data_IF_038307929232
#
_entry.id   IF_038307929232
#
_cell.length_a   1.000
_cell.length_b   1.000
_cell.length_c   1.000
_cell.angle_alpha   90.00
_cell.angle_beta   90.00
_cell.angle_gamma   90.00
#
_symmetry.space_group_name_H-M   'P 1'
#
loop_
_entity.id
_entity.type
_entity.pdbx_description
1 polymer ?
#
# COMPACT_ATOMS: atom_id res chain seq x y z
N UNK A 1 82.68 -58.27 -23.76
CA UNK A 1 83.42 -56.88 -23.96
C UNK A 1 82.70 -55.87 -25.21
N UNK A 2 82.76 -54.67 -24.30
CA UNK A 2 82.00 -53.64 -24.53
C UNK A 2 80.79 -53.42 -24.03
N UNK A 3 80.62 -52.17 -23.37
CA UNK A 3 79.32 -51.67 -22.79
C UNK A 3 79.17 -50.39 -24.03
N UNK A 4 78.20 -50.36 -24.56
CA UNK A 4 77.90 -48.68 -24.07
C UNK A 4 76.03 -48.72 -23.29
N UNK A 5 76.86 -47.18 -22.34
CA UNK A 5 76.22 -46.43 -21.65
C UNK A 5 74.69 -46.75 -21.54
N UNK A 6 74.75 -46.49 -20.31
CA UNK A 6 73.04 -45.91 -19.82
C UNK A 6 72.43 -44.26 -19.48
N UNK A 7 71.65 -44.13 -20.79
CA UNK A 7 71.36 -42.56 -21.07
C UNK A 7 69.66 -42.77 -20.06
N UNK A 8 70.06 -42.22 -19.19
CA UNK A 8 68.79 -42.10 -18.14
C UNK A 8 67.99 -40.83 -18.67
N UNK A 9 66.88 -40.80 -19.80
CA UNK A 9 65.74 -40.30 -20.31
C UNK A 9 64.94 -40.23 -19.24
N UNK A 10 65.26 -39.50 -18.14
CA UNK A 10 63.90 -39.02 -17.40
C UNK A 10 62.58 -38.77 -17.84
N UNK A 11 62.42 -40.12 -17.41
CA UNK A 11 60.40 -40.40 -17.70
C UNK A 11 59.92 -39.30 -16.14
N UNK A 12 59.62 -38.12 -16.97
CA UNK A 12 59.15 -37.31 -15.92
C UNK A 12 57.28 -37.61 -16.36
N UNK A 13 57.03 -38.74 -15.58
CA UNK A 13 55.82 -39.31 -15.86
C UNK A 13 55.03 -39.09 -14.62
N UNK A 14 54.79 -38.05 -13.93
CA UNK A 14 53.99 -37.45 -12.96
C UNK A 14 52.65 -36.92 -13.53
N UNK A 15 51.77 -38.30 -13.27
CA UNK A 15 50.87 -38.12 -13.27
C UNK A 15 49.79 -36.68 -13.40
N UNK A 16 49.25 -36.68 -14.54
CA UNK A 16 47.60 -35.49 -14.19
C UNK A 16 46.86 -36.18 -13.21
N UNK A 17 46.93 -35.11 -12.05
CA UNK A 17 46.02 -34.95 -11.12
C UNK A 17 45.29 -33.81 -11.44
N UNK A 18 44.51 -33.92 -12.33
CA UNK A 18 43.43 -32.70 -12.46
C UNK A 18 42.28 -32.76 -11.33
N UNK A 19 42.90 -32.16 -9.82
CA UNK A 19 42.20 -31.82 -8.97
C UNK A 19 41.07 -30.90 -9.31
N UNK A 20 40.11 -31.00 -10.05
CA UNK A 20 38.62 -30.48 -9.73
C UNK A 20 38.39 -30.51 -8.71
N UNK A 21 38.77 -29.09 -7.81
CA UNK A 21 38.49 -28.46 -6.77
C UNK A 21 36.57 -28.37 -7.07
N UNK A 22 35.45 -29.34 -7.11
CA UNK A 22 34.33 -29.05 -7.15
C UNK A 22 34.19 -27.93 -6.52
N UNK A 23 33.82 -26.55 -6.92
CA UNK A 23 32.96 -25.67 -6.19
C UNK A 23 31.60 -26.16 -5.82
N UNK A 24 31.31 -26.17 -4.86
CA UNK A 24 30.29 -26.56 -4.66
C UNK A 24 29.18 -25.25 -4.64
N UNK A 25 29.10 -24.83 -5.64
CA UNK A 25 28.01 -24.03 -5.81
C UNK A 25 26.51 -23.95 -4.45
N UNK A 26 27.03 -23.49 -3.31
CA UNK A 26 26.13 -23.68 -2.21
C UNK A 26 24.60 -22.54 -2.77
N UNK A 27 23.79 -23.29 -3.11
CA UNK A 27 22.58 -22.49 -4.10
C UNK A 27 22.09 -21.67 -1.94
N UNK A 28 22.52 -20.76 -1.82
CA UNK A 28 21.99 -20.26 -0.89
C UNK A 28 21.02 -19.89 -1.20
N UNK A 29 19.46 -20.23 -0.25
CA UNK A 29 18.39 -20.18 -0.46
C UNK A 29 18.03 -19.08 0.62
N UNK A 30 17.95 -17.59 0.13
CA UNK A 30 17.63 -16.70 0.79
C UNK A 30 16.11 -16.54 0.66
N UNK A 31 15.23 -16.74 1.83
CA UNK A 31 13.85 -16.59 1.96
C UNK A 31 13.31 -14.88 2.35
N UNK A 32 12.83 -14.69 1.58
CA UNK A 32 12.64 -12.93 1.94
C UNK A 32 11.08 -12.80 2.25
N UNK A 33 10.65 -12.00 3.49
CA UNK A 33 9.03 -12.64 4.02
C UNK A 33 9.06 -10.84 3.88
N UNK A 34 7.56 -10.55 2.73
CA UNK A 34 7.20 -9.39 2.55
C UNK A 34 5.95 -9.29 3.04
N UNK A 35 5.19 -8.53 3.82
CA UNK A 35 4.09 -8.11 4.51
C UNK A 35 3.28 -7.15 3.37
N UNK A 36 2.27 -7.57 3.36
CA UNK A 36 1.50 -6.79 2.63
C UNK A 36 0.22 -6.26 3.59
N UNK A 37 0.07 -4.46 3.38
CA UNK A 37 -0.92 -4.62 4.08
C UNK A 37 -1.90 -3.48 3.41
N UNK A 38 -3.52 -4.02 3.50
CA UNK A 38 -4.65 -3.30 2.55
C UNK A 38 -4.57 -2.61 3.48
N UNK A 39 -4.85 -0.95 2.94
CA UNK A 39 -6.09 0.06 3.63
C UNK A 39 -6.56 0.60 2.64
N UNK A 40 -7.48 1.20 3.10
CA UNK A 40 -9.13 1.73 2.93
C UNK A 40 -8.14 3.35 2.32
N UNK A 41 -8.89 3.29 1.32
CA UNK A 41 -8.08 4.80 0.37
C UNK A 41 -9.64 5.87 -0.09
N UNK A 42 -9.58 6.95 0.16
CA UNK A 42 -10.34 8.09 -0.04
C UNK A 42 -10.14 9.04 -1.28
N UNK A 43 -10.68 9.27 -2.08
CA UNK A 43 -10.21 10.28 -3.20
C UNK A 43 -11.49 11.44 -3.10
N UNK A 44 -11.05 12.66 -3.04
CA UNK A 44 -12.19 13.98 -3.30
C UNK A 44 -13.58 13.24 -4.34
N UNK A 45 -13.86 13.34 -4.80
CA UNK A 45 -15.13 13.49 -5.67
C UNK A 45 -15.29 14.82 -6.14
N UNK A 46 -15.99 15.74 -4.73
CA UNK A 46 -16.70 17.30 -5.08
C UNK A 46 -15.96 18.11 -3.65
N UNK A 47 -16.43 19.20 -3.84
CA UNK A 47 -16.16 19.99 -2.52
C UNK A 47 -16.14 21.20 -3.06
N UNK A 48 -17.48 21.86 -2.21
CA UNK A 48 -17.67 23.13 -2.41
C UNK A 48 -17.86 24.07 -0.56
N UNK A 49 -18.43 25.27 -1.16
CA UNK A 49 -18.89 25.43 0.45
C UNK A 49 -19.56 25.08 1.82
N UNK A 50 -20.14 24.38 1.53
CA UNK A 50 -21.15 23.54 2.31
C UNK A 50 -20.06 22.21 3.11
N UNK A 51 -19.23 21.53 2.28
CA UNK A 51 -18.71 20.31 2.48
C UNK A 51 -17.87 19.72 1.54
N UNK A 52 -17.98 18.47 1.23
CA UNK A 52 -16.83 17.44 0.61
C UNK A 52 -17.53 16.64 0.27
N UNK A 53 -17.73 15.71 -0.91
CA UNK A 53 -17.79 14.20 -0.61
C UNK A 53 -16.57 13.72 -1.03
N UNK A 54 -16.40 12.39 -0.49
CA UNK A 54 -15.40 11.70 -0.65
C UNK A 54 -15.58 10.18 -1.32
N UNK A 55 -15.41 9.87 -2.26
CA UNK A 55 -15.40 8.51 -2.80
C UNK A 55 -14.29 7.69 -1.93
N UNK A 56 -14.71 6.44 -1.42
CA UNK A 56 -13.74 5.51 -0.36
C UNK A 56 -14.02 4.23 -0.63
N UNK A 57 -12.72 3.30 -0.97
CA UNK A 57 -12.72 1.87 -1.23
C UNK A 57 -14.28 1.51 -0.62
N UNK A 58 -15.06 -0.04 -0.91
CA UNK A 58 -15.97 -0.45 -0.19
C UNK A 58 -15.97 -0.67 1.32
N UNK A 59 -17.33 -0.19 1.82
CA UNK A 59 -17.70 -0.07 3.26
C UNK A 59 -16.75 0.66 4.42
N UNK A 60 -15.73 1.79 3.87
CA UNK A 60 -14.87 2.25 4.19
C UNK A 60 -15.45 3.84 4.64
N UNK A 61 -15.52 3.91 5.72
CA UNK A 61 -15.90 5.62 6.44
C UNK A 61 -15.37 6.12 7.13
N UNK A 62 -14.01 6.55 7.36
CA UNK A 62 -13.73 7.25 8.02
C UNK A 62 -14.07 8.45 8.99
N UNK A 63 -13.96 8.39 10.07
CA UNK A 63 -14.33 9.31 11.08
C UNK A 63 -13.77 10.78 10.21
N UNK A 64 -12.41 10.76 10.54
CA UNK A 64 -11.59 11.98 9.99
C UNK A 64 -10.81 11.41 8.86
N UNK A 65 -11.56 12.23 7.70
CA UNK A 65 -10.75 11.75 6.41
C UNK A 65 -9.53 12.43 6.21
N UNK A 66 -8.93 13.80 6.99
CA UNK A 66 -7.70 14.24 7.07
C UNK A 66 -6.58 13.18 7.74
N UNK A 67 -6.83 12.17 8.31
CA UNK A 67 -6.15 11.20 8.53
C UNK A 67 -5.44 10.21 7.82
N UNK A 68 -5.97 10.60 6.17
CA UNK A 68 -5.72 9.77 4.91
C UNK A 68 -4.93 10.31 4.62
N UNK A 69 -3.65 9.16 4.62
CA UNK A 69 -2.14 9.61 3.68
C UNK A 69 -2.85 10.05 2.17
N UNK A 70 -3.93 9.95 1.25
CA UNK A 70 -4.35 10.12 -0.33
C UNK A 70 -4.73 11.56 -0.44
N UNK A 71 -5.37 11.84 1.55
CA UNK A 71 -5.85 13.30 1.54
C UNK A 71 -4.93 14.58 2.24
N UNK A 72 -3.74 14.47 2.47
CA UNK A 72 -2.96 14.83 3.21
C UNK A 72 -3.05 16.43 1.94
N UNK A 73 -2.86 17.77 2.79
CA UNK A 73 -3.06 19.05 2.37
C UNK A 73 -4.28 19.31 1.12
N UNK A 74 -5.14 18.91 0.94
CA UNK A 74 -6.41 18.49 0.09
C UNK A 74 -7.64 19.20 0.60
N UNK A 75 -7.78 18.60 1.59
CA UNK A 75 -8.87 19.11 2.63
C UNK A 75 -8.90 20.33 3.50
N UNK A 76 -10.02 21.14 3.76
CA UNK A 76 -9.89 22.48 4.26
C UNK A 76 -9.78 21.98 5.84
N UNK A 77 -9.17 23.19 6.46
CA UNK A 77 -8.82 22.90 8.08
C UNK A 77 -9.81 23.03 8.99
N UNK A 78 -11.08 23.43 8.58
CA UNK A 78 -12.03 22.99 9.20
C UNK A 78 -12.42 21.77 9.77
N UNK A 79 -13.55 21.84 10.36
CA UNK A 79 -13.96 20.33 11.36
C UNK A 79 -15.27 19.90 10.25
N UNK A 80 -15.25 19.11 9.67
CA UNK A 80 -15.76 17.67 8.93
C UNK A 80 -16.40 16.84 9.91
N UNK A 81 -17.46 17.12 9.67
CA UNK A 81 -18.59 15.89 10.02
C UNK A 81 -19.42 14.72 8.63
N UNK A 82 -19.51 13.47 9.63
CA UNK A 82 -19.78 12.37 8.62
C UNK A 82 -21.27 12.95 8.42
N UNK A 83 -22.05 13.48 7.20
CA UNK A 83 -23.59 13.53 7.62
C UNK A 83 -24.30 12.29 6.32
N UNK A 84 -23.77 11.50 5.76
CA UNK A 84 -24.03 10.25 4.91
C UNK A 84 -23.25 9.15 4.45
N UNK A 85 -23.27 8.13 4.38
CA UNK A 85 -22.57 7.41 3.26
C UNK A 85 -23.67 6.22 2.84
N UNK A 86 -23.09 5.97 1.60
CA UNK A 86 -23.69 5.29 0.51
C UNK A 86 -23.25 4.74 -0.48
N UNK A 87 -23.65 3.40 -1.36
CA UNK A 87 -22.93 2.79 -1.83
C UNK A 87 -23.16 3.52 -3.36
N UNK A 88 -21.41 3.31 -3.77
CA UNK A 88 -21.47 4.60 -5.20
C UNK A 88 -21.80 3.02 -6.37
N UNK A 89 -22.58 4.03 -7.13
CA UNK A 89 -22.66 3.21 -8.61
C UNK A 89 -21.40 2.48 -9.33
N UNK A 90 -20.59 3.23 -9.26
CA UNK A 90 -18.77 2.65 -9.73
C UNK A 90 -18.37 1.19 -8.49
N UNK A 91 -18.63 1.45 -7.38
CA UNK A 91 -18.49 0.49 -6.91
C UNK A 91 -17.73 1.27 -5.57
N UNK A 92 -18.10 0.73 -4.25
CA UNK A 92 -16.76 1.38 -2.98
C UNK A 92 -18.25 2.35 -2.33
N UNK A 93 -17.87 3.47 -1.68
CA UNK A 93 -18.40 3.90 -0.92
C UNK A 93 -18.18 5.49 -0.94
N UNK A 94 -19.56 6.45 -1.21
CA UNK A 94 -19.71 7.67 -0.85
C UNK A 94 -19.67 8.53 0.41
N UNK A 95 -18.70 9.08 0.86
CA UNK A 95 -19.54 9.68 1.81
C UNK A 95 -19.51 11.19 1.78
N UNK A 96 -20.61 11.47 2.63
CA UNK A 96 -20.76 13.25 2.27
C UNK A 96 -20.33 13.48 3.83
N UNK A 97 -19.69 14.54 3.86
CA UNK A 97 -19.35 15.24 4.84
C UNK A 97 -19.54 17.09 4.82
N UNK A 98 -20.03 17.41 5.95
CA UNK A 98 -20.46 18.67 6.15
C UNK A 98 -19.41 19.66 6.89
N UNK A 99 -19.32 20.56 6.73
CA UNK A 99 -18.15 21.59 7.72
C UNK A 99 -19.27 22.05 9.11
N UNK A 100 -18.98 22.24 10.02
CA UNK A 100 -19.52 22.63 11.04
C UNK A 100 -20.51 23.22 11.26
N UNK A 101 -20.08 24.80 10.36
CA UNK A 101 -21.13 25.67 10.38
C UNK A 101 -22.42 25.45 9.33
N UNK A 102 -22.43 24.38 8.78
CA UNK A 102 -23.12 24.17 7.62
C UNK A 102 -23.93 23.34 8.42
N UNK A 103 -23.31 22.33 9.07
CA UNK A 103 -24.23 21.15 10.10
C UNK A 103 -25.24 21.13 10.76
N UNK A 104 -24.89 22.86 11.33
CA UNK A 104 -25.88 23.27 12.57
C UNK A 104 -26.76 24.35 11.64
N UNK A 105 -26.39 24.38 10.47
CA UNK A 105 -28.10 24.95 10.11
C UNK A 105 -28.75 24.08 9.29
N UNK A 106 -28.77 22.58 8.68
CA UNK A 106 -29.52 21.44 8.34
C UNK A 106 -30.46 21.15 9.42
N UNK A 107 -29.76 21.20 10.89
CA UNK A 107 -30.36 20.34 12.40
C UNK A 107 -31.64 21.57 12.85
N UNK A 108 -31.22 23.05 12.51
CA UNK A 108 -31.95 23.89 12.78
C UNK A 108 -33.28 23.84 12.28
N UNK A 109 -33.01 23.47 10.91
CA UNK A 109 -34.38 23.61 9.66
C UNK A 109 -35.21 22.63 9.30
N UNK A 110 -34.59 21.36 9.96
CA UNK A 110 -35.28 19.75 10.16
C UNK A 110 -35.71 20.10 11.75
N UNK A 111 -35.36 21.37 12.55
CA UNK A 111 -36.29 21.21 13.60
C UNK A 111 -37.47 22.40 14.08
N UNK A 112 -37.05 22.64 13.08
CA UNK A 112 -38.16 24.23 12.61
C UNK A 112 -39.69 24.20 12.64
N UNK A 113 -39.92 22.40 11.74
CA UNK A 113 -41.12 21.56 10.72
C UNK A 113 -42.12 21.46 11.82
N UNK A 114 -41.76 21.16 13.02
CA UNK A 114 -42.92 20.51 13.97
C UNK A 114 -43.47 21.36 15.27
N UNK A 115 -44.17 22.69 14.57
CA UNK A 115 -45.06 23.50 15.24
C UNK A 115 -45.98 23.63 14.10
N UNK A 116 -46.92 22.80 14.35
CA UNK A 116 -48.67 23.19 13.97
C UNK A 116 -49.40 21.68 14.03
N UNK A 117 -50.92 21.95 14.52
CA UNK A 117 -51.85 21.25 14.72
C UNK A 117 -51.96 19.80 15.57
N UNK A 118 -52.67 19.67 16.87
CA UNK A 118 -53.86 20.03 17.07
C UNK A 118 -54.14 20.44 18.57
#
# INVERSE_FOLDING_TARGET
>A
MFQPQFKQLLIRTTAAVLLSAACAASAAQTTIRFTVTVVGTCQIQAQDAAGVTLRCTKDFSPADPRTLPALLGQLPPQQLALVGAEAAAEGGTLNRYAFAAAANAEQQEQHSGVVAFY
#
